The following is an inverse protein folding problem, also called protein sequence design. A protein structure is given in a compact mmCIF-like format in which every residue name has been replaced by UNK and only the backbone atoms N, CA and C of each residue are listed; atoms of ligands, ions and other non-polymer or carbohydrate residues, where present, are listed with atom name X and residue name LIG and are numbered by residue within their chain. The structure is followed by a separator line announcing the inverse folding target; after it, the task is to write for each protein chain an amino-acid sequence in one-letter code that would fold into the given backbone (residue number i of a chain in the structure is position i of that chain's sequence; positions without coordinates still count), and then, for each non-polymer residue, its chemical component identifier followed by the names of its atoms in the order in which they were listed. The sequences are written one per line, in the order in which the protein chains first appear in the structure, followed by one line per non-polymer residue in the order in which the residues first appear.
data_IF_264213038748
#
_entry.id   IF_264213038748
#
_cell.length_a   1.000
_cell.length_b   1.000
_cell.length_c   1.000
_cell.angle_alpha   90.00
_cell.angle_beta   90.00
_cell.angle_gamma   90.00
#
_symmetry.space_group_name_H-M   'P 1'
#
loop_
_entity.id
_entity.type
_entity.pdbx_description
1 polymer ?
#
# COMPACT_ATOMS: atom_id res chain seq x y z
N UNK A 1 21.45 13.72 12.17
CA UNK A 1 21.96 12.28 12.85
C UNK A 1 21.43 11.33 14.17
N UNK A 2 21.24 10.36 14.35
CA UNK A 2 21.30 9.80 16.00
C UNK A 2 22.20 9.07 15.59
N UNK A 3 23.55 9.09 17.13
CA UNK A 3 24.49 8.10 17.26
C UNK A 3 24.36 6.92 18.21
N UNK A 4 23.83 5.80 18.87
CA UNK A 4 24.15 5.21 20.21
C UNK A 4 25.18 4.42 20.52
N UNK A 5 25.62 4.98 21.80
CA UNK A 5 26.85 4.78 22.10
C UNK A 5 27.88 5.78 21.88
N UNK A 6 28.36 6.71 23.03
CA UNK A 6 29.29 7.59 21.95
C UNK A 6 30.46 7.48 22.52
N UNK A 7 30.78 7.02 23.55
CA UNK A 7 31.91 6.41 24.07
C UNK A 7 32.84 8.00 24.54
N UNK A 8 33.70 8.01 24.16
CA UNK A 8 34.23 9.34 24.38
C UNK A 8 34.23 10.25 23.04
N UNK A 9 33.27 10.42 22.60
CA UNK A 9 33.26 11.24 21.86
C UNK A 9 33.39 11.73 20.06
N UNK A 10 34.49 10.63 19.92
CA UNK A 10 35.00 10.78 19.14
C UNK A 10 34.40 10.97 17.63
N UNK A 11 33.50 9.85 17.35
CA UNK A 11 32.60 9.44 16.31
C UNK A 11 31.52 10.69 16.39
N UNK A 12 31.17 11.14 17.19
CA UNK A 12 30.25 12.22 16.83
C UNK A 12 31.09 13.28 16.45
N UNK A 13 32.07 13.94 17.40
CA UNK A 13 33.07 14.75 16.95
C UNK A 13 33.46 15.08 15.14
N UNK A 14 33.51 13.72 14.96
CA UNK A 14 34.34 13.41 13.80
C UNK A 14 32.94 13.32 12.62
N UNK A 15 32.21 13.49 13.17
CA UNK A 15 30.83 13.53 12.01
C UNK A 15 30.64 14.73 11.87
N UNK A 16 30.60 15.34 12.77
CA UNK A 16 30.55 17.32 13.09
C UNK A 16 31.27 17.77 12.07
N UNK A 17 32.54 17.34 11.94
CA UNK A 17 33.44 18.33 11.82
C UNK A 17 33.71 18.24 10.39
N UNK A 18 33.77 16.92 9.75
CA UNK A 18 33.88 16.36 8.07
C UNK A 18 32.71 16.06 7.86
N UNK A 19 31.63 16.41 8.13
CA UNK A 19 30.21 15.96 7.34
C UNK A 19 29.44 17.43 7.47
N UNK A 20 28.26 17.05 6.24
CA UNK A 20 27.46 18.15 6.12
C UNK A 20 26.30 18.30 6.95
N UNK A 21 26.63 17.25 8.10
CA UNK A 21 25.25 17.31 9.37
C UNK A 21 24.72 18.07 9.62
N UNK A 22 24.21 18.64 9.88
CA UNK A 22 23.42 19.83 10.50
C UNK A 22 22.91 19.57 11.95
N UNK A 23 22.79 18.58 12.12
CA UNK A 23 22.36 18.47 13.70
C UNK A 23 23.11 16.70 14.09
N UNK A 24 23.35 16.37 15.15
CA UNK A 24 24.36 15.24 15.60
C UNK A 24 23.49 14.99 16.77
N UNK A 25 22.50 14.20 17.31
CA UNK A 25 22.52 13.92 19.03
C UNK A 25 22.83 12.35 19.12
N UNK A 26 23.57 12.64 20.21
CA UNK A 26 24.00 10.78 20.70
C UNK A 26 24.05 10.82 21.79
N UNK A 27 23.96 9.64 22.14
CA UNK A 27 23.17 8.96 23.41
C UNK A 27 24.56 7.89 24.29
N UNK A 28 24.24 8.09 25.66
CA UNK A 28 25.67 7.56 26.16
C UNK A 28 24.88 7.05 27.53
N UNK A 29 25.13 5.79 28.44
CA UNK A 29 24.19 5.27 29.41
C UNK A 29 25.73 6.05 30.55
N UNK A 30 26.85 5.44 30.27
CA UNK A 30 27.85 5.75 31.51
C UNK A 30 28.38 7.33 31.91
N UNK A 31 27.88 7.79 32.98
CA UNK A 31 28.25 9.26 33.41
C UNK A 31 29.63 9.69 33.41
N UNK A 32 30.23 8.22 33.12
CA UNK A 32 31.97 9.16 32.90
C UNK A 32 32.45 9.70 31.89
N UNK A 33 31.81 8.71 30.72
CA UNK A 33 31.84 8.92 29.24
C UNK A 33 31.03 9.89 28.77
N UNK A 34 30.17 10.29 28.98
CA UNK A 34 29.01 11.22 28.96
C UNK A 34 29.84 12.62 29.28
N UNK A 35 30.56 12.70 30.82
CA UNK A 35 31.05 14.01 31.28
C UNK A 35 32.14 14.18 30.42
N UNK A 36 33.27 13.12 30.33
CA UNK A 36 34.29 13.33 29.07
C UNK A 36 34.45 13.24 27.85
N UNK A 37 32.87 13.17 27.74
CA UNK A 37 32.47 13.36 26.24
C UNK A 37 32.76 15.09 25.93
N UNK A 38 33.94 15.42 24.26
CA UNK A 38 34.60 16.34 24.49
C UNK A 38 33.54 16.87 23.45
N UNK A 39 33.27 17.96 24.07
CA UNK A 39 31.91 19.25 23.24
C UNK A 39 32.45 20.15 22.52
N UNK A 40 33.09 19.63 21.55
CA UNK A 40 33.95 20.39 20.66
C UNK A 40 33.13 21.33 19.97
N UNK A 41 31.48 21.00 19.25
CA UNK A 41 31.06 21.11 18.34
C UNK A 41 29.45 21.61 19.07
N UNK A 42 28.76 22.66 18.65
CA UNK A 42 27.36 23.21 18.77
C UNK A 42 26.62 22.33 18.13
N UNK A 43 27.20 21.56 16.91
CA UNK A 43 26.25 20.92 16.33
C UNK A 43 25.96 19.23 16.76
N UNK A 44 26.39 19.15 18.21
CA UNK A 44 25.90 17.85 18.79
C UNK A 44 25.50 18.00 19.98
N UNK A 45 24.17 17.12 20.35
CA UNK A 45 23.65 17.29 21.61
C UNK A 45 23.89 15.95 21.87
N UNK A 46 24.36 15.99 22.92
CA UNK A 46 24.76 14.57 24.17
C UNK A 46 23.70 14.67 25.18
N UNK A 47 23.69 13.27 24.89
CA UNK A 47 21.97 13.15 26.17
C UNK A 47 22.39 11.66 26.86
N UNK A 48 22.37 11.86 27.86
CA UNK A 48 22.53 10.83 28.92
C UNK A 48 21.77 10.11 29.24
N UNK A 49 21.32 8.63 28.71
CA UNK A 49 20.27 7.90 28.62
C UNK A 49 20.77 6.16 28.58
N UNK A 50 19.78 5.54 28.89
CA UNK A 50 19.77 3.75 27.85
C UNK A 50 19.18 3.89 26.99
N UNK A 51 19.98 3.63 25.96
CA UNK A 51 19.43 3.56 24.56
C UNK A 51 18.21 2.64 24.28
N UNK A 52 18.26 1.70 25.28
CA UNK A 52 17.24 0.44 25.49
C UNK A 52 15.90 1.30 25.92
N UNK A 53 15.78 2.23 26.47
CA UNK A 53 14.79 2.47 27.59
C UNK A 53 14.43 4.56 26.81
N UNK A 54 15.31 4.83 26.19
CA UNK A 54 15.34 6.11 25.24
C UNK A 54 13.68 6.08 24.06
N UNK A 55 13.18 7.13 24.20
CA UNK A 55 12.45 7.16 22.85
C UNK A 55 12.64 8.62 22.35
N UNK A 56 13.16 8.33 21.36
CA UNK A 56 13.38 9.80 20.17
C UNK A 56 12.04 10.49 19.87
N UNK A 57 12.19 11.98 19.79
CA UNK A 57 10.84 13.11 19.66
C UNK A 57 10.59 12.83 18.93
N UNK A 58 11.63 12.74 17.40
CA UNK A 58 11.90 12.96 15.56
C UNK A 58 12.55 11.63 15.42
N UNK A 59 12.31 11.71 13.96
CA UNK A 59 12.86 10.76 12.87
C UNK A 59 14.04 11.42 12.41
N UNK A 60 15.08 10.51 12.00
CA UNK A 60 16.51 10.70 12.11
C UNK A 60 16.84 10.42 10.07
N UNK A 61 17.95 10.61 9.17
CA UNK A 61 18.38 10.47 8.35
C UNK A 61 19.42 9.33 8.48
N UNK A 62 19.95 9.46 9.30
CA UNK A 62 21.07 8.53 9.44
C UNK A 62 21.06 7.97 11.09
N UNK A 63 21.04 6.91 11.42
CA UNK A 63 21.18 6.11 12.87
C UNK A 63 22.65 5.56 12.80
N UNK A 64 23.13 5.94 14.17
CA UNK A 64 24.50 5.31 13.53
C UNK A 64 24.70 4.54 14.91
N UNK A 65 24.90 3.07 14.91
CA UNK A 65 24.45 2.09 15.99
C UNK A 65 26.22 1.12 16.80
N UNK A 66 26.56 2.06 17.34
CA UNK A 66 28.03 1.79 18.24
C UNK A 66 27.78 1.33 19.27
N UNK A 67 26.78 0.33 19.74
CA UNK A 67 25.85 -0.04 20.83
C UNK A 67 26.51 -1.11 21.52
N UNK A 68 26.27 -1.94 22.25
CA UNK A 68 26.32 -3.38 22.78
C UNK A 68 26.61 -4.31 21.59
N UNK A 69 27.67 -5.16 21.62
CA UNK A 69 27.62 -6.11 20.49
C UNK A 69 26.37 -7.23 20.49
N UNK A 70 26.31 -7.42 21.89
CA UNK A 70 25.18 -8.72 21.97
C UNK A 70 24.17 -8.30 21.80
N UNK A 71 23.50 -7.04 21.86
CA UNK A 71 22.14 -6.56 21.69
C UNK A 71 22.09 -5.65 20.51
N UNK A 72 22.87 -5.73 19.21
CA UNK A 72 22.91 -5.10 18.21
C UNK A 72 21.43 -4.84 17.15
N UNK A 73 20.75 -6.23 17.34
CA UNK A 73 19.63 -6.77 16.70
C UNK A 73 18.60 -5.63 17.42
N UNK A 74 18.15 -5.81 18.71
CA UNK A 74 17.03 -5.22 19.67
C UNK A 74 17.36 -3.79 18.97
N UNK A 75 18.86 -3.29 19.35
CA UNK A 75 18.87 -2.01 18.88
C UNK A 75 18.29 -1.33 17.21
N UNK A 76 18.51 -2.26 16.49
CA UNK A 76 17.97 -2.50 15.11
C UNK A 76 16.57 -2.05 15.00
N UNK A 77 16.13 -3.16 15.81
CA UNK A 77 14.34 -3.52 15.60
C UNK A 77 13.71 -2.00 16.65
N UNK A 78 14.36 -1.52 17.29
CA UNK A 78 13.73 -0.07 17.84
C UNK A 78 14.23 0.55 17.05
N UNK A 79 15.07 1.25 16.84
CA UNK A 79 15.33 2.10 15.82
C UNK A 79 15.02 2.64 14.29
N UNK A 80 15.06 1.37 13.82
CA UNK A 80 14.15 1.01 12.43
C UNK A 80 12.87 1.91 12.58
N UNK A 81 12.31 1.83 13.60
CA UNK A 81 10.97 3.16 13.94
C UNK A 81 11.67 4.43 13.70
N UNK A 82 12.70 4.98 14.18
CA UNK A 82 12.97 6.22 14.18
C UNK A 82 13.84 7.13 13.27
N UNK A 83 13.93 6.25 11.80
CA UNK A 83 14.62 6.40 10.42
C UNK A 83 13.58 6.95 9.70
N UNK A 84 14.05 7.84 8.91
CA UNK A 84 13.14 8.72 7.69
C UNK A 84 13.23 7.68 6.52
N UNK A 85 12.20 7.98 5.71
CA UNK A 85 11.92 7.20 4.53
C UNK A 85 13.04 6.36 3.50
N UNK A 86 13.78 7.71 3.74
CA UNK A 86 14.85 7.16 2.78
C UNK A 86 16.72 7.31 3.99
N UNK A 87 16.15 7.07 4.86
CA UNK A 87 17.21 7.49 5.72
C UNK A 87 18.08 5.90 5.93
N UNK A 88 19.31 5.97 6.28
CA UNK A 88 20.21 4.58 6.74
C UNK A 88 20.59 4.58 8.40
N UNK A 89 20.56 3.29 8.54
CA UNK A 89 21.27 2.65 9.82
C UNK A 89 22.68 2.29 9.86
N UNK A 90 23.16 2.63 10.31
CA UNK A 90 24.90 2.20 10.57
C UNK A 90 24.91 1.66 11.41
N UNK A 91 26.04 0.28 10.97
CA UNK A 91 25.90 -0.42 12.60
C UNK A 91 27.68 -1.04 12.40
N UNK A 92 28.47 -0.53 13.59
CA UNK A 92 29.67 -0.95 13.71
C UNK A 92 30.32 -1.87 14.02
N UNK A 93 31.57 -2.27 13.92
CA UNK A 93 32.04 -3.79 14.61
C UNK A 93 30.96 -4.79 13.96
N UNK A 94 30.82 -4.76 12.87
CA UNK A 94 29.96 -6.24 12.67
C UNK A 94 31.13 -7.35 11.98
N UNK A 95 32.12 -7.52 11.65
CA UNK A 95 32.95 -8.67 11.42
C UNK A 95 33.37 -9.19 12.98
N UNK A 96 33.77 -8.03 14.09
CA UNK A 96 34.06 -8.51 15.50
C UNK A 96 35.69 -9.02 15.79
N UNK A 97 36.53 -8.88 14.68
CA UNK A 97 37.71 -9.24 14.72
C UNK A 97 38.31 -9.28 15.97
N UNK A 98 38.01 -8.04 16.57
CA UNK A 98 38.80 -8.82 17.92
C UNK A 98 38.06 -9.21 19.17
N UNK A 99 37.14 -9.97 19.01
CA UNK A 99 36.36 -11.28 19.62
C UNK A 99 36.69 -12.69 19.18
N UNK A 100 37.10 -12.38 17.58
CA UNK A 100 37.82 -13.50 16.82
C UNK A 100 38.87 -14.07 17.10
N UNK A 101 39.58 -13.61 17.65
CA UNK A 101 41.18 -13.94 18.64
C UNK A 101 41.58 -14.36 20.00
N UNK A 102 39.82 -13.93 20.05
CA UNK A 102 39.78 -15.05 22.23
C UNK A 102 38.92 -15.94 21.61
N UNK A 103 39.29 -17.03 22.11
CA UNK A 103 39.12 -18.45 21.75
C UNK A 103 38.26 -18.84 23.52
N UNK A 104 37.74 -18.32 23.84
CA UNK A 104 36.80 -18.90 24.90
C UNK A 104 35.17 -18.89 24.54
N UNK A 105 34.42 -19.44 25.67
CA UNK A 105 33.01 -19.77 25.10
C UNK A 105 32.17 -18.40 25.58
N UNK A 106 32.40 -17.24 26.30
CA UNK A 106 31.42 -16.27 26.10
C UNK A 106 31.68 -14.98 24.20
N UNK A 107 33.03 -15.35 24.02
CA UNK A 107 33.18 -14.95 22.59
C UNK A 107 32.55 -15.79 21.97
N UNK A 108 32.83 -17.14 21.68
CA UNK A 108 31.74 -17.87 20.70
C UNK A 108 30.49 -17.90 20.63
N UNK A 109 29.63 -17.35 22.16
CA UNK A 109 28.47 -16.87 21.46
C UNK A 109 28.14 -15.63 21.60
N UNK A 110 29.35 -14.40 21.20
CA UNK A 110 28.56 -13.35 21.05
C UNK A 110 29.01 -13.05 19.32
N UNK A 111 29.67 -14.07 19.02
CA UNK A 111 30.21 -14.34 17.39
C UNK A 111 28.83 -14.74 16.82
N UNK A 112 28.22 -16.41 18.08
CA UNK A 112 26.93 -16.08 17.08
C UNK A 112 25.69 -15.80 16.88
N UNK A 113 25.46 -15.13 18.12
CA UNK A 113 24.39 -14.18 17.83
C UNK A 113 24.53 -13.00 16.99
N UNK A 114 26.01 -13.08 16.58
CA UNK A 114 25.92 -11.62 15.43
C UNK A 114 26.29 -12.11 14.46
N UNK A 115 26.27 -13.34 14.11
CA UNK A 115 26.09 -14.44 12.45
C UNK A 115 24.73 -14.36 12.26
N UNK A 116 23.99 -14.73 13.34
CA UNK A 116 22.71 -14.97 13.19
C UNK A 116 21.79 -13.40 13.13
N UNK A 117 22.06 -12.18 13.56
CA UNK A 117 21.47 -10.91 12.91
C UNK A 117 22.44 -10.45 11.94
N UNK A 118 23.51 -10.97 11.37
CA UNK A 118 23.73 -10.87 9.90
C UNK A 118 22.84 -11.45 9.09
N UNK A 119 22.33 -12.65 9.17
CA UNK A 119 21.25 -13.65 8.44
C UNK A 119 20.36 -12.25 8.72
N UNK A 120 19.44 -12.67 9.61
CA UNK A 120 18.24 -11.43 10.03
C UNK A 120 18.25 -9.84 9.43
N UNK A 121 19.43 -9.31 9.25
CA UNK A 121 19.64 -8.25 8.67
C UNK A 121 19.26 -8.67 6.85
N UNK A 122 19.86 -9.51 6.15
CA UNK A 122 19.98 -9.96 4.82
C UNK A 122 18.40 -10.54 4.54
N UNK A 123 17.52 -11.25 5.69
CA UNK A 123 16.23 -11.64 5.17
C UNK A 123 15.46 -10.05 5.06
N UNK A 124 15.78 -9.18 5.90
CA UNK A 124 15.08 -7.90 5.65
C UNK A 124 15.07 -7.21 3.98
N UNK A 125 13.32 -7.53 3.67
CA UNK A 125 13.39 -6.98 2.29
C UNK A 125 12.59 -5.42 2.12
N UNK A 126 12.69 -4.97 2.94
CA UNK A 126 12.76 -3.40 3.00
C UNK A 126 14.04 -2.43 3.05
N UNK A 127 15.09 -3.10 2.95
CA UNK A 127 16.38 -2.53 3.32
C UNK A 127 17.48 -3.34 2.27
N UNK A 128 18.12 -2.30 1.86
CA UNK A 128 19.23 -2.79 1.09
C UNK A 128 20.87 -3.00 2.08
N UNK A 129 20.98 -4.39 2.51
CA UNK A 129 22.11 -4.36 3.11
C UNK A 129 23.65 -4.39 2.64
N UNK A 130 24.24 -3.36 2.88
CA UNK A 130 25.78 -3.57 2.08
C UNK A 130 26.43 -3.13 3.33
N UNK A 131 27.34 -4.53 3.40
CA UNK A 131 28.55 -5.12 4.32
C UNK A 131 30.02 -4.67 4.33
N UNK A 132 30.50 -3.50 4.43
CA UNK A 132 31.63 -2.79 4.14
C UNK A 132 32.57 -3.60 4.97
N UNK A 133 33.72 -3.46 4.30
CA UNK A 133 35.09 -4.24 5.13
C UNK A 133 36.44 -2.73 5.06
N UNK A 134 35.60 -2.15 6.07
CA UNK A 134 36.34 -0.72 6.69
C UNK A 134 36.37 -1.20 8.44
N UNK A 135 37.70 -1.08 8.91
CA UNK A 135 38.12 -1.07 10.41
C UNK A 135 37.43 -2.37 10.80
N UNK A 136 36.56 -2.76 11.64
CA UNK A 136 35.77 -3.82 12.23
C UNK A 136 34.63 -4.54 11.27
N UNK A 137 34.69 -3.70 10.32
CA UNK A 137 33.43 -3.97 9.54
C UNK A 137 31.96 -3.07 9.79
N UNK A 138 31.71 -2.29 9.47
CA UNK A 138 30.19 -1.86 8.92
C UNK A 138 29.16 -2.15 7.95
N UNK A 139 28.64 -2.56 8.71
CA UNK A 139 26.65 -2.59 8.00
C UNK A 139 26.04 -1.52 7.74
N UNK A 140 26.10 -0.99 6.27
CA UNK A 140 25.36 -0.06 5.92
C UNK A 140 23.64 -0.78 5.62
N UNK A 141 22.77 -0.64 6.44
CA UNK A 141 21.31 -0.53 6.10
C UNK A 141 20.64 0.70 5.45
N UNK A 142 20.78 0.58 4.04
CA UNK A 142 20.32 1.77 3.62
C UNK A 142 18.40 1.20 3.41
N UNK A 143 17.33 2.24 3.64
CA UNK A 143 15.64 1.70 3.74
C UNK A 143 15.89 1.47 2.07
N UNK A 144 14.84 0.91 1.79
CA UNK A 144 14.95 1.09 -0.19
C UNK A 144 13.47 2.27 -0.05
N UNK A 145 13.51 2.38 -1.22
CA UNK A 145 13.35 3.74 -1.40
C UNK A 145 11.51 3.09 -1.76
N UNK A 146 10.73 4.17 -1.06
CA UNK A 146 9.36 3.27 -0.75
C UNK A 146 8.43 3.86 -2.26
N UNK A 147 8.08 3.15 -2.98
CA UNK A 147 6.88 3.66 -3.62
C UNK A 147 5.81 3.69 -3.84
N UNK A 148 4.51 4.67 -4.06
CA UNK A 148 3.67 4.08 -4.00
C UNK A 148 3.49 3.18 -5.08
N UNK A 149 2.69 1.96 -5.28
CA UNK A 149 2.85 1.12 -6.20
C UNK A 149 1.75 1.43 -6.92
N UNK A 150 0.85 1.75 -8.01
CA UNK A 150 0.03 1.18 -9.43
C UNK A 150 -0.75 0.30 -9.94
N UNK A 151 -1.76 -0.03 -9.41
CA UNK A 151 -2.91 -1.02 -10.20
C UNK A 151 -4.08 -0.28 -10.91
N UNK A 152 -3.84 -1.09 -11.98
CA UNK A 152 -5.20 -1.02 -12.75
C UNK A 152 -6.00 -1.52 -13.17
N UNK A 153 -7.22 -1.90 -13.34
CA UNK A 153 -8.19 -3.02 -13.67
C UNK A 153 -8.18 -2.62 -15.19
N UNK A 154 -8.04 -4.24 -15.90
CA UNK A 154 -8.38 -3.93 -17.15
C UNK A 154 -9.50 -4.78 -17.59
N UNK A 155 -9.75 -4.50 -18.46
CA UNK A 155 -10.99 -4.98 -19.19
C UNK A 155 -10.75 -6.11 -20.26
N UNK A 156 -9.50 -5.77 -21.11
CA UNK A 156 -9.47 -6.61 -22.09
C UNK A 156 -7.83 -6.80 -22.02
N UNK A 157 -7.38 -7.95 -22.95
CA UNK A 157 -6.30 -8.15 -22.70
C UNK A 157 -5.12 -7.56 -23.94
N UNK A 158 -5.94 -6.67 -24.57
CA UNK A 158 -5.24 -5.42 -25.22
C UNK A 158 -4.80 -4.39 -24.36
N UNK A 159 -5.47 -3.55 -23.32
CA UNK A 159 -5.49 -2.99 -22.59
C UNK A 159 -4.29 -3.55 -21.77
N UNK A 160 -4.36 -4.86 -20.98
CA UNK A 160 -3.17 -5.40 -20.44
C UNK A 160 -2.10 -5.20 -20.91
N UNK A 161 -1.94 -5.69 -22.08
CA UNK A 161 -0.78 -5.21 -23.03
C UNK A 161 -0.52 -3.38 -22.95
N UNK A 162 -1.06 -2.71 -23.08
CA UNK A 162 -1.08 -1.61 -22.89
C UNK A 162 -0.31 -1.02 -21.77
N UNK A 163 -1.01 -1.50 -20.31
CA UNK A 163 -0.54 -1.45 -18.67
C UNK A 163 0.78 -2.00 -18.17
N UNK A 164 1.16 -2.88 -18.78
CA UNK A 164 2.80 -3.65 -18.99
C UNK A 164 3.37 -1.93 -19.74
N UNK A 165 3.22 -2.00 -21.11
CA UNK A 165 4.32 -1.33 -21.91
C UNK A 165 4.36 -0.11 -20.64
N UNK A 166 3.60 0.34 -20.51
CA UNK A 166 3.57 1.61 -19.25
C UNK A 166 3.89 1.32 -18.11
N UNK A 167 4.52 0.07 -17.68
CA UNK A 167 5.30 -0.46 -16.77
C UNK A 167 4.57 -0.10 -15.31
N UNK A 168 2.88 -0.14 -15.44
CA UNK A 168 2.10 -0.22 -14.27
C UNK A 168 2.20 -1.50 -13.23
N UNK A 169 2.55 -1.17 -12.00
CA UNK A 169 2.92 -1.90 -11.33
C UNK A 169 2.47 -3.30 -11.08
N UNK A 170 1.17 -3.33 -10.63
CA UNK A 170 -0.03 -4.66 -10.99
C UNK A 170 -1.17 -4.56 -11.88
N UNK A 171 -1.53 -5.25 -12.39
CA UNK A 171 -2.70 -5.36 -12.91
C UNK A 171 -3.65 -6.30 -12.89
N UNK A 172 -4.82 -5.82 -12.16
CA UNK A 172 -6.22 -6.36 -12.39
C UNK A 172 -7.14 -6.91 -13.02
N UNK A 173 -7.53 -7.93 -13.20
CA UNK A 173 -7.84 -8.92 -14.08
C UNK A 173 -9.05 -9.54 -13.85
N UNK A 174 -10.75 -9.19 -14.21
CA UNK A 174 -11.76 -10.04 -13.60
C UNK A 174 -11.34 -11.42 -14.28
N UNK A 175 -12.17 -12.43 -13.29
CA UNK A 175 -12.21 -13.99 -14.41
C UNK A 175 -13.28 -14.33 -14.91
N UNK A 176 -13.54 -14.99 -15.45
CA UNK A 176 -15.02 -14.77 -16.55
C UNK A 176 -15.30 -16.49 -14.96
N UNK A 177 -16.89 -15.73 -15.04
CA UNK A 177 -17.85 -16.47 -13.87
C UNK A 177 -17.47 -16.30 -12.61
N UNK A 178 -16.61 -15.67 -12.60
CA UNK A 178 -16.24 -15.47 -10.64
C UNK A 178 -16.07 -13.71 -10.17
N UNK A 179 -16.44 -13.26 -11.30
CA UNK A 179 -16.15 -11.68 -10.68
C UNK A 179 -17.38 -10.94 -11.50
N UNK A 180 -17.17 -10.04 -10.63
CA UNK A 180 -18.47 -8.39 -10.99
C UNK A 180 -17.91 -7.39 -11.27
N UNK A 181 -18.50 -5.99 -11.47
CA UNK A 181 -18.09 -4.95 -11.83
C UNK A 181 -17.13 -4.86 -12.73
N UNK A 182 -16.93 -5.39 -14.05
CA UNK A 182 -15.59 -5.09 -15.13
C UNK A 182 -16.14 -5.30 -16.15
N UNK A 183 -15.92 -4.07 -17.26
CA UNK A 183 -16.05 -3.89 -18.63
C UNK A 183 -16.49 -5.13 -19.16
N UNK A 184 -15.23 -6.06 -18.95
CA UNK A 184 -15.19 -7.44 -19.99
C UNK A 184 -14.07 -8.45 -18.84
N UNK A 185 -14.25 -9.59 -19.41
CA UNK A 185 -13.86 -10.69 -18.31
C UNK A 185 -13.11 -11.73 -19.31
N UNK A 186 -11.88 -12.10 -18.46
CA UNK A 186 -10.90 -12.88 -19.14
C UNK A 186 -10.96 -14.47 -18.86
N UNK A 187 -10.64 -14.92 -19.87
CA UNK A 187 -10.66 -16.81 -19.34
C UNK A 187 -9.30 -16.63 -19.23
N UNK A 188 -9.23 -18.36 -18.10
CA UNK A 188 -7.94 -18.77 -17.88
C UNK A 188 -6.46 -18.64 -19.10
N UNK A 189 -7.09 -18.96 -20.16
CA UNK A 189 -5.58 -19.06 -21.25
C UNK A 189 -5.21 -17.88 -21.30
N UNK A 190 -6.59 -16.22 -21.63
CA UNK A 190 -5.46 -14.79 -21.75
C UNK A 190 -5.17 -15.17 -20.22
N UNK A 191 -5.36 -15.36 -19.29
CA UNK A 191 -4.71 -14.72 -18.08
C UNK A 191 -3.51 -15.54 -17.86
N UNK A 192 -3.12 -17.04 -18.78
CA UNK A 192 -1.71 -17.37 -18.38
C UNK A 192 -0.73 -17.20 -19.67
N UNK A 193 -1.32 -16.89 -20.72
CA UNK A 193 -0.81 -16.06 -21.60
C UNK A 193 -0.37 -14.08 -20.99
N UNK A 194 -0.91 -13.42 -20.68
CA UNK A 194 -0.89 -12.51 -19.68
C UNK A 194 -0.11 -12.60 -18.73
N UNK A 195 0.02 -13.81 -17.84
CA UNK A 195 1.56 -14.04 -17.23
C UNK A 195 2.69 -14.26 -17.73
N UNK A 196 2.81 -15.16 -19.05
CA UNK A 196 4.18 -15.04 -19.64
C UNK A 196 4.76 -14.14 -19.78
N UNK A 197 4.28 -12.68 -20.32
CA UNK A 197 4.57 -11.30 -20.82
C UNK A 197 4.41 -10.37 -19.74
N UNK A 198 4.47 -10.44 -18.13
CA UNK A 198 4.40 -9.78 -16.97
C UNK A 198 5.32 -9.05 -16.63
N UNK A 199 6.93 -9.33 -17.61
CA UNK A 199 7.59 -8.83 -16.95
C UNK A 199 7.95 -8.63 -15.55
N UNK A 200 8.09 -7.53 -15.21
CA UNK A 200 8.40 -6.83 -13.80
C UNK A 200 7.19 -6.66 -13.14
N UNK A 201 5.66 -6.42 -13.93
CA UNK A 201 4.39 -6.31 -13.42
C UNK A 201 3.87 -7.28 -12.80
N UNK A 202 3.07 -6.93 -11.88
CA UNK A 202 2.04 -8.29 -10.91
C UNK A 202 1.15 -9.06 -11.63
N UNK A 203 0.45 -9.65 -12.04
CA UNK A 203 -0.90 -10.04 -12.28
C UNK A 203 -1.83 -10.76 -10.94
N UNK A 204 -2.61 -9.40 -11.35
CA UNK A 204 -3.53 -10.10 -9.94
C UNK A 204 -5.46 -10.16 -10.56
N UNK A 205 -5.88 -12.15 -10.22
CA UNK A 205 -6.98 -12.37 -10.65
C UNK A 205 -7.59 -11.82 -9.59
N UNK A 206 -8.91 -11.05 -10.07
CA UNK A 206 -10.16 -10.86 -9.15
C UNK A 206 -11.23 -11.89 -9.51
N UNK A 207 -11.83 -12.23 -8.34
CA UNK A 207 -12.83 -13.30 -8.12
C UNK A 207 -13.35 -12.89 -7.12
N UNK A 208 -14.43 -11.91 -6.94
CA UNK A 208 -15.08 -11.00 -6.10
C UNK A 208 -16.86 -11.18 -6.63
N UNK A 209 -16.91 -12.05 -7.24
CA UNK A 209 -18.45 -12.45 -7.37
C UNK A 209 -19.14 -13.01 -5.99
N UNK A 210 -20.04 -12.92 -5.49
CA UNK A 210 -20.91 -13.95 -4.03
C UNK A 210 -21.14 -15.03 -4.75
N UNK A 211 -20.55 -16.18 -3.94
CA UNK A 211 -20.65 -17.60 -3.79
C UNK A 211 -21.69 -18.34 -3.10
N UNK A 212 -22.58 -19.47 -3.86
CA UNK A 212 -23.34 -20.16 -3.13
C UNK A 212 -22.87 -21.60 -3.14
N UNK A 213 -23.75 -22.51 -2.46
CA UNK A 213 -23.46 -24.18 -2.40
C UNK A 213 -22.66 -24.70 -3.60
N UNK A 214 -23.86 -24.48 -4.39
CA UNK A 214 -24.09 -25.10 -5.71
C UNK A 214 -22.77 -24.28 -6.96
N UNK A 215 -21.50 -23.32 -6.40
CA UNK A 215 -20.87 -23.34 -7.05
C UNK A 215 -19.34 -23.28 -6.14
N UNK A 216 -19.60 -23.99 -5.12
CA UNK A 216 -18.39 -24.25 -4.22
C UNK A 216 -17.35 -25.26 -5.23
N UNK A 217 -17.95 -26.23 -5.63
CA UNK A 217 -17.08 -27.22 -6.60
C UNK A 217 -16.29 -26.48 -7.65
N UNK A 218 -16.98 -25.91 -8.40
CA UNK A 218 -16.30 -25.12 -9.58
C UNK A 218 -15.36 -24.01 -9.13
N UNK A 219 -15.54 -23.27 -8.29
CA UNK A 219 -14.50 -22.25 -7.53
C UNK A 219 -13.06 -23.18 -6.59
N UNK A 220 -13.20 -24.35 -6.25
CA UNK A 220 -12.50 -24.82 -5.67
C UNK A 220 -11.09 -25.50 -6.84
N UNK A 221 -11.76 -26.11 -8.31
CA UNK A 221 -11.43 -26.19 -8.96
C UNK A 221 -10.39 -25.24 -9.82
N UNK A 222 -11.06 -24.25 -9.88
CA UNK A 222 -10.54 -22.96 -10.23
C UNK A 222 -9.58 -22.52 -9.52
N UNK A 223 -9.90 -22.51 -8.32
CA UNK A 223 -8.92 -21.84 -7.43
C UNK A 223 -7.29 -23.02 -7.54
N UNK A 224 -7.37 -24.16 -7.86
CA UNK A 224 -6.18 -24.88 -8.26
C UNK A 224 -5.49 -24.88 -9.29
N UNK A 225 -6.93 -24.68 -10.54
CA UNK A 225 -5.88 -24.34 -11.59
C UNK A 225 -4.92 -23.09 -11.56
N UNK A 226 -5.66 -22.00 -10.85
CA UNK A 226 -4.95 -20.73 -10.45
C UNK A 226 -3.79 -20.60 -9.84
N UNK A 227 -4.07 -21.90 -9.05
CA UNK A 227 -2.77 -21.92 -8.24
C UNK A 227 -1.53 -22.67 -8.98
N UNK A 228 -1.93 -23.08 -10.23
CA UNK A 228 -0.60 -23.62 -10.96
C UNK A 228 -0.05 -22.26 -12.35
N UNK A 229 -0.75 -21.17 -11.79
CA UNK A 229 -0.14 -20.48 -13.20
C UNK A 229 0.32 -19.60 -11.89
N UNK A 230 1.47 -18.80 -12.65
CA UNK A 230 2.28 -17.92 -11.84
C UNK A 230 1.43 -16.09 -11.94
N UNK A 231 0.38 -16.27 -11.26
CA UNK A 231 -0.50 -14.83 -10.47
C UNK A 231 0.57 -14.70 -9.39
N UNK A 232 0.38 -13.43 -9.09
CA UNK A 232 0.66 -12.77 -8.27
C UNK A 232 -0.36 -12.90 -6.40
N UNK A 233 -1.36 -12.76 -6.90
CA UNK A 233 -2.79 -12.42 -6.28
C UNK A 233 -3.86 -13.19 -6.60
N UNK A 234 -4.57 -13.26 -5.82
CA UNK A 234 -6.13 -13.14 -5.78
C UNK A 234 -6.42 -12.35 -5.06
N UNK A 235 -7.49 -11.53 -5.87
CA UNK A 235 -8.26 -10.36 -5.05
C UNK A 235 -9.28 -11.06 -4.76
N UNK A 236 -10.30 -10.81 -3.60
CA UNK A 236 -11.59 -11.31 -3.16
C UNK A 236 -12.23 -10.47 -2.37
N UNK A 237 -13.46 -11.10 -2.55
CA UNK A 237 -14.55 -10.17 -0.75
C UNK A 237 -15.40 -11.56 0.21
N UNK A 238 -15.47 -12.35 -0.56
CA UNK A 238 -15.91 -13.68 0.24
C UNK A 238 -15.00 -14.56 0.72
N UNK A 239 -15.18 -15.14 1.85
CA UNK A 239 -14.01 -15.99 2.74
C UNK A 239 -14.31 -17.53 2.00
N UNK A 240 -15.58 -17.90 1.13
CA UNK A 240 -15.48 -18.90 0.69
C UNK A 240 -13.78 -19.26 0.05
N UNK A 241 -13.20 -18.17 -0.26
CA UNK A 241 -11.97 -18.54 -1.29
C UNK A 241 -10.42 -18.75 0.13
N UNK A 242 -10.12 -17.96 0.96
CA UNK A 242 -9.15 -18.58 2.23
C UNK A 242 -9.41 -19.62 2.36
N UNK A 243 -10.85 -19.70 2.63
CA UNK A 243 -11.32 -20.91 3.28
C UNK A 243 -10.81 -22.40 2.87
N UNK A 244 -10.78 -21.90 1.39
CA UNK A 244 -10.71 -23.19 0.14
C UNK A 244 -9.31 -22.91 -0.18
N UNK A 245 -8.13 -22.28 0.16
CA UNK A 245 -7.41 -22.17 -0.17
C UNK A 245 -6.35 -22.76 1.55
N UNK A 246 -7.00 -22.55 2.38
CA UNK A 246 -6.56 -23.42 3.74
C UNK A 246 -6.91 -24.75 3.52
N UNK A 247 -7.76 -25.29 3.11
CA UNK A 247 -8.29 -26.42 3.03
C UNK A 247 -7.71 -27.25 2.02
N UNK A 248 -7.48 -27.01 0.77
CA UNK A 248 -6.81 -27.66 -0.30
C UNK A 248 -5.00 -27.68 -0.17
N UNK A 249 -4.74 -26.31 0.66
CA UNK A 249 -3.50 -26.18 0.99
C UNK A 249 -2.27 -25.40 -0.21
N UNK A 250 -3.72 -24.48 -0.70
CA UNK A 250 -3.20 -24.01 -2.03
C UNK A 250 -2.22 -22.91 -1.34
N UNK A 251 -1.39 -22.30 -2.23
CA UNK A 251 -0.38 -21.37 -2.14
C UNK A 251 -0.19 -20.00 -2.86
N UNK A 252 -1.58 -19.22 -2.57
CA UNK A 252 -2.00 -18.13 -3.36
C UNK A 252 -1.83 -17.51 -2.07
N UNK A 253 -1.41 -16.31 -2.83
CA UNK A 253 -1.27 -14.79 -2.15
C UNK A 253 -2.61 -14.15 -2.11
N UNK A 254 -3.04 -13.94 -0.98
CA UNK A 254 -4.74 -13.00 -1.05
C UNK A 254 -4.39 -11.92 -0.61
N UNK A 255 -5.19 -11.25 -1.62
CA UNK A 255 -6.10 -9.22 -1.50
C UNK A 255 -7.20 -9.60 -1.34
N UNK A 256 -7.68 -8.96 0.28
CA UNK A 256 -8.96 -8.71 0.76
C UNK A 256 -9.37 -7.22 -0.12
N UNK A 257 -10.21 -7.31 -1.00
CA UNK A 257 -11.11 -6.34 -1.08
C UNK A 257 -12.27 -6.08 -1.28
N UNK A 258 -13.41 -5.92 0.05
CA UNK A 258 -14.75 -6.07 0.09
C UNK A 258 -15.17 -4.24 -0.07
N UNK A 259 -14.10 -3.36 -0.90
CA UNK A 259 -14.35 -2.24 -0.61
C UNK A 259 -15.46 -1.32 0.05
N UNK A 260 -16.07 -1.93 1.49
CA UNK A 260 -17.17 -1.24 2.11
C UNK A 260 -16.41 -1.31 3.49
N UNK A 261 -15.80 -3.31 4.13
CA UNK A 261 -15.78 -3.29 5.31
C UNK A 261 -14.49 -3.05 5.96
N UNK A 262 -13.10 -3.19 5.34
CA UNK A 262 -12.16 -2.78 6.00
C UNK A 262 -11.67 -1.28 6.37
N UNK A 263 -12.15 -1.14 6.89
CA UNK A 263 -11.87 0.16 8.19
C UNK A 263 -11.39 0.43 9.20
N UNK A 264 -10.43 -0.34 9.95
CA UNK A 264 -9.70 -0.48 10.76
C UNK A 264 -8.34 -1.16 10.85
N UNK A 265 -6.95 -1.54 11.27
CA UNK A 265 -5.97 -1.72 11.60
C UNK A 265 -6.01 -3.12 12.35
N UNK A 266 -7.25 -2.74 13.56
CA UNK A 266 -7.40 -4.15 14.53
C UNK A 266 -7.90 -5.50 13.92
N UNK A 267 -7.98 -5.34 12.59
CA UNK A 267 -8.05 -6.76 11.86
C UNK A 267 -6.78 -7.57 11.30
N UNK A 268 -5.92 -6.67 10.78
CA UNK A 268 -5.01 -7.04 10.33
C UNK A 268 -4.16 -8.43 10.98
N UNK A 269 -3.91 -8.89 12.29
CA UNK A 269 -3.24 -9.53 12.71
C UNK A 269 -4.23 -11.43 12.58
N UNK A 270 -5.27 -11.01 12.14
CA UNK A 270 -6.49 -12.25 11.75
C UNK A 270 -5.97 -12.15 10.09
N UNK A 271 -6.25 -11.06 9.58
CA UNK A 271 -5.70 -11.67 8.33
C UNK A 271 -4.40 -12.24 8.03
N UNK A 272 -3.77 -12.04 8.56
CA UNK A 272 -2.22 -12.22 8.19
C UNK A 272 -1.77 -13.33 8.66
N UNK A 273 -2.31 -13.77 9.51
CA UNK A 273 -2.66 -15.48 10.32
C UNK A 273 -3.78 -16.28 9.01
N UNK A 274 -4.53 -15.84 8.45
CA UNK A 274 -4.95 -16.38 7.32
C UNK A 274 -4.26 -16.38 5.72
N UNK A 275 -3.08 -16.17 6.15
CA UNK A 275 -2.66 -16.01 4.57
C UNK A 275 -2.86 -14.50 3.59
N UNK A 276 -3.79 -14.07 4.17
CA UNK A 276 -4.18 -12.82 3.72
C UNK A 276 -3.12 -11.61 4.17
N UNK A 277 -2.40 -11.09 2.77
CA UNK A 277 -0.91 -9.81 3.10
C UNK A 277 -1.45 -8.90 2.23
N UNK A 278 -2.78 -8.39 1.69
CA UNK A 278 -2.80 -7.17 1.23
C UNK A 278 -4.08 -7.03 1.53
N UNK A 279 -4.89 -5.56 1.84
CA UNK A 279 -6.47 -5.12 1.94
C UNK A 279 -6.15 -4.12 0.94
N UNK A 280 -7.69 -4.00 0.50
CA UNK A 280 -7.85 -2.59 0.24
C UNK A 280 -8.68 -2.36 1.17
N UNK A 281 -8.62 -1.10 1.31
CA UNK A 281 -9.49 -0.18 2.41
C UNK A 281 -10.55 0.97 2.24
N UNK A 282 -12.00 0.36 3.03
CA UNK A 282 -13.39 0.97 2.68
C UNK A 282 -12.98 1.94 1.71
N UNK A 283 -13.96 2.54 0.71
CA UNK A 283 -13.77 3.74 -0.02
C UNK A 283 -14.13 5.09 0.76
N UNK A 284 -15.12 4.94 1.55
CA UNK A 284 -15.51 6.29 2.29
C UNK A 284 -14.44 6.78 3.93
N UNK A 285 -13.78 6.04 3.63
CA UNK A 285 -13.03 6.63 4.69
C UNK A 285 -12.26 7.90 4.40
N UNK A 286 -11.91 8.84 5.56
CA UNK A 286 -11.56 10.26 5.31
C UNK A 286 -9.73 9.87 5.45
N UNK A 287 -9.23 10.69 4.90
CA UNK A 287 -7.59 10.98 4.83
C UNK A 287 -7.12 10.83 6.18
N UNK A 288 -7.67 11.24 7.32
CA UNK A 288 -6.95 10.87 8.51
C UNK A 288 -7.29 9.34 9.45
N UNK A 289 -8.13 8.62 8.88
CA UNK A 289 -8.41 7.96 9.27
C UNK A 289 -7.31 6.60 8.51
N UNK A 290 -7.26 6.66 7.16
CA UNK A 290 -6.37 6.06 6.57
C UNK A 290 -5.08 6.25 6.80
N UNK A 291 -4.59 7.63 7.77
CA UNK A 291 -3.24 7.64 7.77
C UNK A 291 -3.16 6.91 9.48
N UNK A 292 -4.09 6.70 10.32
CA UNK A 292 -3.85 5.89 11.40
C UNK A 292 -3.76 4.20 11.30
N UNK A 293 -4.39 4.35 9.97
CA UNK A 293 -4.34 2.94 9.63
C UNK A 293 -2.99 2.40 8.81
N UNK A 294 -2.65 3.25 8.09
CA UNK A 294 -1.16 3.08 7.38
C UNK A 294 -0.20 3.47 7.89
N UNK A 295 -0.07 4.08 9.35
CA UNK A 295 0.73 3.90 10.31
C UNK A 295 0.93 2.83 11.68
N UNK A 296 0.10 2.41 11.27
CA UNK A 296 0.15 1.15 12.10
C UNK A 296 -0.31 -0.54 11.84
N UNK A 297 -0.31 -0.50 10.40
CA UNK A 297 -0.28 -1.72 9.51
C UNK A 297 0.72 -3.00 9.85
N UNK A 298 1.78 -2.88 10.01
CA UNK A 298 2.90 -3.53 10.67
C UNK A 298 3.70 -3.85 9.53
N UNK A 299 2.89 -5.36 9.09
CA UNK A 299 3.40 -5.84 7.77
C UNK A 299 2.26 -5.86 6.59
N UNK A 300 1.38 -5.59 7.19
CA UNK A 300 0.35 -5.92 5.86
C UNK A 300 0.40 -4.68 4.68
N UNK A 301 0.02 -4.96 3.55
CA UNK A 301 0.04 -4.48 2.25
C UNK A 301 -1.48 -3.63 2.42
N UNK A 302 -1.25 -2.22 2.26
CA UNK A 302 -2.87 -1.56 2.35
C UNK A 302 -2.79 -0.84 0.67
N UNK A 303 -4.04 -1.26 0.49
CA UNK A 303 -4.04 -0.42 -1.08
C UNK A 303 -5.43 0.48 -0.81
N UNK A 304 -5.52 1.40 -1.21
CA UNK A 304 -6.94 2.86 -1.43
C UNK A 304 -7.55 2.38 -3.50
N UNK A 305 -8.58 2.81 -3.25
CA UNK A 305 -9.21 3.35 -4.84
C UNK A 305 -8.56 4.66 -4.68
N UNK A 306 -7.77 5.01 -5.57
CA UNK A 306 -7.12 6.02 -6.11
C UNK A 306 -8.04 7.26 -6.87
N UNK A 307 -8.64 6.24 -8.52
CA UNK A 307 -9.43 6.65 -9.17
C UNK A 307 -10.51 5.95 -9.64
N UNK A 308 -11.98 6.08 -10.10
CA UNK A 308 -12.55 5.41 -10.14
C UNK A 308 -14.30 5.49 -9.54
N UNK A 309 -15.01 4.78 -9.78
CA UNK A 309 -16.41 5.09 -9.40
C UNK A 309 -16.25 4.03 -7.90
N UNK A 310 -17.21 4.87 -6.80
CA UNK A 310 -17.27 4.58 -5.37
C UNK A 310 -18.57 3.27 -5.39
N UNK A 311 -17.95 2.19 -4.94
CA UNK A 311 -19.42 1.10 -4.53
C UNK A 311 -20.05 1.22 -3.62
N UNK A 312 -21.48 1.58 -3.92
CA UNK A 312 -22.46 1.88 -2.66
C UNK A 312 -22.85 0.22 -2.27
N UNK A 313 -24.06 -0.27 -3.01
CA UNK A 313 -24.40 -1.35 -3.18
C UNK A 313 -24.35 -2.51 -3.98
N UNK A 314 -24.41 -3.83 -3.51
CA UNK A 314 -24.85 -4.76 -4.29
C UNK A 314 -25.71 -5.88 -3.95
N UNK A 315 -26.70 -6.02 -4.95
CA UNK A 315 -28.21 -7.11 -4.52
C UNK A 315 -27.92 -8.47 -5.69
N UNK A 316 -28.09 -9.41 -5.32
CA UNK A 316 -28.34 -10.40 -6.20
C UNK A 316 -29.59 -10.25 -7.03
N UNK A 317 -30.63 -9.62 -6.56
CA UNK A 317 -31.71 -9.11 -7.46
C UNK A 317 -31.83 -8.42 -9.07
N UNK A 318 -32.10 -8.97 -9.63
CA UNK A 318 -32.21 -8.33 -11.10
C UNK A 318 -33.00 -7.00 -10.97
N UNK A 319 -33.04 -5.54 -9.93
CA UNK A 319 -33.68 -4.90 -9.50
C UNK A 319 -34.23 -4.04 -10.56
N UNK A 320 -33.01 -4.05 -11.41
CA UNK A 320 -33.73 -2.92 -12.53
C UNK A 320 -34.44 -3.40 -13.69
N UNK A 321 -34.06 -4.69 -13.70
CA UNK A 321 -35.07 -5.59 -14.89
C UNK A 321 -36.23 -5.45 -14.48
N UNK A 322 -36.50 -6.32 -13.39
CA UNK A 322 -37.98 -6.02 -12.57
C UNK A 322 -38.39 -4.80 -12.83
N UNK A 323 -38.01 -3.32 -12.24
CA UNK A 323 -38.66 -2.45 -12.84
C UNK A 323 -39.00 -2.17 -13.64
N UNK A 324 -37.95 -2.20 -14.75
CA UNK A 324 -38.29 -1.55 -16.29
C UNK A 324 -39.56 -2.72 -17.05
N UNK A 325 -39.68 -3.85 -16.78
CA UNK A 325 -40.39 -4.44 -17.08
C UNK A 325 -42.17 -4.47 -16.34
N UNK A 326 -42.01 -3.59 -14.92
CA UNK A 326 -43.48 -3.27 -14.50
C UNK A 326 -43.07 -2.04 -15.07
N UNK A 327 -42.83 -1.03 -15.37
CA UNK A 327 -42.89 0.23 -15.75
C UNK A 327 -43.16 0.73 -17.42
N UNK A 328 -42.99 -0.97 -18.45
CA UNK A 328 -43.47 -1.01 -19.64
C UNK A 328 -42.51 -0.45 -20.64
N UNK A 329 -41.26 -0.47 -19.99
CA UNK A 329 -39.91 -0.09 -20.65
C UNK A 329 -39.49 -0.71 -21.67
N UNK A 330 -39.56 -0.56 -23.16
CA UNK A 330 -39.30 -1.85 -23.92
C UNK A 330 -37.54 -1.59 -24.37
N UNK A 331 -37.27 -0.24 -24.34
CA UNK A 331 -35.73 0.24 -24.97
C UNK A 331 -34.84 -0.56 -24.12
N UNK A 332 -34.69 -1.13 -23.78
CA UNK A 332 -32.73 -1.16 -22.70
C UNK A 332 -31.96 -2.54 -23.37
N UNK A 333 -30.84 -2.45 -23.37
CA UNK A 333 -30.11 -3.34 -23.30
C UNK A 333 -28.66 -3.38 -22.16
N UNK A 334 -28.82 -4.43 -21.56
CA UNK A 334 -27.51 -4.09 -20.09
C UNK A 334 -26.10 -4.96 -21.58
N UNK A 335 -25.70 -3.52 -21.66
CA UNK A 335 -24.25 -3.82 -21.85
C UNK A 335 -22.94 -3.54 -20.91
N UNK A 336 -21.71 -3.75 -21.35
CA UNK A 336 -20.88 -3.51 -20.43
C UNK A 336 -20.20 -2.08 -20.44
N UNK A 337 -21.35 -1.49 -20.88
CA UNK A 337 -21.05 0.20 -20.85
C UNK A 337 -21.88 1.09 -20.59
N UNK A 338 -22.84 0.25 -20.55
CA UNK A 338 -24.36 1.20 -19.82
C UNK A 338 -24.62 0.87 -18.72
N UNK A 339 -25.17 2.26 -17.84
CA UNK A 339 -25.96 2.22 -16.74
C UNK A 339 -26.80 3.32 -17.05
N UNK A 340 -27.60 3.08 -15.68
CA UNK A 340 -28.60 4.35 -15.52
C UNK A 340 -28.34 5.19 -14.66
N UNK A 341 -28.90 6.24 -14.47
CA UNK A 341 -28.45 7.01 -13.58
C UNK A 341 -30.16 7.00 -12.17
N UNK A 342 -29.95 7.10 -11.02
CA UNK A 342 -30.70 7.24 -10.42
C UNK A 342 -30.82 7.95 -9.22
N UNK A 343 -31.55 9.27 -8.93
CA UNK A 343 -31.17 10.40 -7.97
C UNK A 343 -32.86 10.20 -7.48
N UNK A 344 -32.20 10.01 -6.13
CA UNK A 344 -33.56 11.15 -5.00
C UNK A 344 -33.89 12.07 -5.22
N UNK A 345 -35.16 12.33 -5.29
CA UNK A 345 -35.33 14.04 -5.55
C UNK A 345 -34.66 15.34 -5.05
N UNK A 346 -34.65 14.72 -3.70
CA UNK A 346 -33.67 16.37 -2.94
C UNK A 346 -32.51 16.29 -3.40
N UNK A 347 -31.74 15.18 -3.81
CA UNK A 347 -30.27 15.47 -4.21
C UNK A 347 -29.76 16.01 -5.37
N UNK A 348 -28.61 16.81 -5.18
CA UNK A 348 -28.42 17.58 -6.34
C UNK A 348 -27.23 16.48 -7.44
N UNK A 349 -26.90 15.62 -7.01
CA UNK A 349 -25.97 14.56 -7.89
C UNK A 349 -27.12 13.04 -7.91
N UNK A 350 -26.89 12.51 -9.05
CA UNK A 350 -27.25 11.13 -9.37
C UNK A 350 -26.26 10.24 -8.78
N UNK A 351 -27.01 8.92 -8.89
CA UNK A 351 -25.55 7.47 -8.12
C UNK A 351 -26.19 6.82 -9.67
N UNK A 352 -24.98 6.09 -10.23
CA UNK A 352 -24.77 4.88 -11.13
C UNK A 352 -25.25 3.70 -10.53
N UNK A 353 -26.79 2.85 -11.34
CA UNK A 353 -26.90 1.87 -11.03
C UNK A 353 -26.98 1.05 -12.70
N UNK A 354 -26.47 0.23 -12.25
CA UNK A 354 -26.57 -1.07 -13.49
C UNK A 354 -26.93 -2.31 -12.87
N UNK A 355 -27.14 -3.36 -13.88
CA UNK A 355 -27.38 -4.87 -13.78
C UNK A 355 -26.17 -5.34 -14.67
N UNK A 356 -25.41 -6.38 -13.85
CA UNK A 356 -24.84 -7.69 -14.86
C UNK A 356 -25.47 -8.74 -14.39
N UNK A 357 -24.99 -10.54 -14.57
CA UNK A 357 -24.94 -11.82 -14.18
C UNK A 357 -24.97 -11.86 -13.18
N UNK A 358 -24.45 -10.85 -11.94
CA UNK A 358 -24.04 -10.75 -10.85
C UNK A 358 -25.34 -10.46 -9.66
N UNK A 359 -26.17 -9.51 -10.73
CA UNK A 359 -27.54 -9.05 -9.92
C UNK A 359 -27.00 -7.47 -10.15
N UNK A 360 -27.79 -7.03 -9.41
CA UNK A 360 -28.27 -4.94 -9.85
C UNK A 360 -26.39 -4.43 -8.83
N UNK A 361 -26.09 -3.69 -9.15
CA UNK A 361 -25.27 -2.83 -8.57
C UNK A 361 -24.91 -1.29 -8.72
N UNK A 362 -25.16 -0.96 -7.48
CA UNK A 362 -25.04 0.84 -7.20
C UNK A 362 -23.91 1.59 -6.99
N UNK A 363 -23.09 2.71 -8.12
CA UNK A 363 -22.32 3.11 -7.56
C UNK A 363 -22.38 4.77 -7.25
N UNK A 364 -21.57 5.57 -7.04
CA UNK A 364 -21.24 6.79 -7.09
C UNK A 364 -21.88 7.59 -8.05
N UNK A 365 -22.32 8.31 -8.60
CA UNK A 365 -22.49 9.27 -9.81
C UNK A 365 -21.40 10.07 -10.18
N UNK A 366 -20.15 10.46 -9.26
CA UNK A 366 -18.85 10.64 -9.76
C UNK A 366 -17.68 10.18 -9.65
N UNK A 367 -16.83 10.41 -10.14
CA UNK A 367 -15.52 9.56 -10.31
C UNK A 367 -14.64 10.13 -8.61
N UNK A 368 -14.16 9.55 -8.10
CA UNK A 368 -13.35 9.89 -6.89
C UNK A 368 -12.03 9.59 -7.27
N UNK A 369 -11.07 10.82 -6.97
CA UNK A 369 -9.66 11.02 -7.41
C UNK A 369 -9.27 11.24 -6.21
N UNK A 370 -7.77 10.57 -5.83
CA UNK A 370 -6.74 11.26 -4.66
C UNK A 370 -5.38 11.52 -5.45
N UNK A 371 -5.79 12.45 -6.55
CA UNK A 371 -4.11 13.04 -7.01
C UNK A 371 -3.58 13.95 -6.11
N UNK A 372 -4.90 14.79 -5.29
CA UNK A 372 -4.31 16.16 -4.28
C UNK A 372 -4.33 15.68 -3.11
N UNK A 373 -4.25 14.26 -2.73
CA UNK A 373 -3.78 13.58 -1.46
C UNK A 373 -2.72 12.68 -1.56
N UNK A 374 -2.28 12.23 -2.98
CA UNK A 374 -0.82 11.63 -2.91
C UNK A 374 0.58 11.63 -2.18
N UNK A 375 0.42 13.24 -1.80
CA UNK A 375 1.60 13.17 -1.02
C UNK A 375 1.27 12.62 0.40
N UNK A 376 -0.01 12.85 0.83
CA UNK A 376 -0.75 12.81 2.39
C UNK A 376 -0.56 11.25 2.14
N UNK A 377 -0.84 10.23 1.70
CA UNK A 377 -1.31 8.60 1.53
C UNK A 377 0.03 8.50 1.14
N UNK A 378 1.39 8.72 0.51
CA UNK A 378 2.56 8.68 0.55
C UNK A 378 3.03 8.64 2.41
N UNK A 379 3.14 9.41 2.67
CA UNK A 379 3.63 9.68 3.98
C UNK A 379 2.61 9.03 5.09
N UNK A 380 2.16 8.86 4.97
CA UNK A 380 1.02 8.17 5.41
C UNK A 380 1.15 6.64 5.69
N UNK A 381 2.08 5.82 4.67
CA UNK A 381 2.46 4.73 4.42
C UNK A 381 1.36 3.70 3.81
N UNK A 382 0.51 4.55 3.38
CA UNK A 382 -0.07 3.42 2.08
C UNK A 382 0.55 3.00 1.13
N UNK A 383 0.50 1.93 0.82
CA UNK A 383 1.27 1.01 0.01
C UNK A 383 0.88 1.48 -1.90
N UNK A 384 -0.08 1.38 -1.78
CA UNK A 384 -0.63 1.46 -3.29
C UNK A 384 -1.91 2.22 -3.23
N UNK A 385 -2.15 1.90 -5.24
CA UNK A 385 -3.52 2.79 -5.25
C UNK A 385 -4.48 2.16 -6.52
N UNK A 386 -5.72 1.92 -6.67
CA UNK A 386 -6.13 0.80 -8.06
C UNK A 386 -6.85 2.29 -8.46
N UNK A 387 -6.67 1.98 -9.68
CA UNK A 387 -7.41 2.69 -10.68
C UNK A 387 -8.16 1.92 -11.12
N UNK A 388 -9.75 2.26 -10.67
CA UNK A 388 -10.84 1.01 -11.11
C UNK A 388 -11.38 1.85 -12.67
N UNK A 389 -11.26 1.39 -14.22
CA UNK A 389 -11.42 1.72 -15.12
C UNK A 389 -13.07 1.33 -15.76
N UNK A 390 -14.24 0.50 -14.25
CA UNK A 390 -15.45 0.97 -14.82
C UNK A 390 -16.01 1.85 -15.74
N UNK A 391 -16.88 1.13 -16.75
CA UNK A 391 -17.48 2.67 -17.84
C UNK A 391 -16.20 3.58 -18.02
N UNK A 392 -14.98 2.97 -18.31
CA UNK A 392 -13.87 3.96 -18.55
C UNK A 392 -13.88 3.04 -20.24
N UNK A 393 -13.18 4.02 -21.25
CA UNK A 393 -12.64 3.22 -22.43
C UNK A 393 -11.05 3.28 -22.21
N UNK A 394 -10.59 2.10 -23.34
CA UNK A 394 -9.61 2.01 -23.29
C UNK A 394 -8.22 3.26 -23.32
N UNK A 395 -8.42 4.53 -23.97
CA UNK A 395 -7.92 5.52 -24.23
C UNK A 395 -7.97 6.55 -22.69
N UNK A 396 -9.06 6.25 -22.28
CA UNK A 396 -9.84 7.49 -21.03
C UNK A 396 -8.51 6.22 -19.89
N UNK A 397 -8.75 4.94 -19.74
CA UNK A 397 -7.68 4.58 -18.68
C UNK A 397 -6.12 4.65 -18.91
N UNK A 398 -5.79 4.59 -19.67
CA UNK A 398 -4.13 5.20 -20.31
C UNK A 398 -4.04 6.39 -20.13
N UNK A 399 -5.04 7.37 -20.13
CA UNK A 399 -4.32 8.82 -19.95
C UNK A 399 -4.51 8.98 -18.08
N UNK A 400 -5.41 8.41 -17.94
CA UNK A 400 -5.71 8.66 -16.08
C UNK A 400 -4.19 7.82 -15.56
N UNK A 401 -4.10 6.95 -16.22
CA UNK A 401 -2.48 6.07 -15.86
C UNK A 401 -1.33 7.19 -16.05
N UNK A 402 -1.24 7.62 -17.35
CA UNK A 402 -0.28 8.33 -17.15
C UNK A 402 -0.25 9.52 -16.24
N UNK A 403 -0.95 10.29 -15.97
CA UNK A 403 -1.63 11.61 -14.99
C UNK A 403 -1.40 11.06 -13.71
N UNK A 404 -1.39 9.82 -13.29
CA UNK A 404 -0.99 8.72 -12.18
C UNK A 404 0.05 9.12 -11.74
N UNK A 405 0.72 8.43 -12.87
CA UNK A 405 2.12 8.32 -12.91
C UNK A 405 3.12 9.63 -12.35
N UNK A 406 2.48 10.38 -13.61
CA UNK A 406 3.34 11.79 -13.66
C UNK A 406 3.11 12.30 -12.27
N UNK A 407 2.01 12.08 -11.48
CA UNK A 407 1.85 12.48 -9.75
C UNK A 407 2.98 12.16 -8.56
N UNK A 408 2.71 10.89 -9.10
CA UNK A 408 3.27 9.78 -8.10
C UNK A 408 5.02 10.06 -8.19
N UNK A 409 5.28 10.98 -9.48
CA UNK A 409 6.96 10.82 -10.30
C UNK A 409 7.21 12.76 -9.40
N UNK A 410 6.22 13.40 -9.61
CA UNK A 410 5.86 14.74 -8.75
C UNK A 410 5.09 15.33 -7.37
N UNK A 411 5.37 13.97 -6.21
CA UNK A 411 4.64 14.37 -5.20
C UNK A 411 4.71 15.53 -4.38
N UNK A 412 6.05 16.47 -4.24
CA UNK A 412 6.12 17.28 -3.60
C UNK A 412 5.67 18.59 -4.80
N UNK A 413 5.57 18.84 -5.80
CA UNK A 413 5.18 20.10 -6.43
C UNK A 413 3.61 19.95 -6.84
N UNK A 414 3.28 20.49 -5.33
CA UNK A 414 1.65 20.97 -5.40
C UNK A 414 0.86 21.65 -6.88
N UNK A 415 1.41 22.31 -7.32
CA UNK A 415 0.80 22.80 -8.20
C UNK A 415 1.22 22.29 -9.54
N UNK A 416 1.95 20.94 -9.50
CA UNK A 416 1.67 20.23 -10.96
C UNK A 416 0.47 19.22 -10.25
N UNK A 417 0.59 19.28 -9.19
CA UNK A 417 -0.44 18.01 -8.82
C UNK A 417 -2.09 18.45 -8.72
N UNK A 418 -2.55 19.91 -8.35
CA UNK A 418 -3.44 20.51 -8.82
C UNK A 418 -3.88 20.89 -10.62
N UNK A 419 -2.87 21.10 -11.56
CA UNK A 419 -2.75 21.12 -12.82
C UNK A 419 -3.66 19.56 -13.45
N UNK A 420 -2.74 18.58 -12.73
CA UNK A 420 -3.29 16.74 -13.16
C UNK A 420 -4.64 16.71 -12.48
N UNK A 421 -5.21 16.89 -11.60
CA UNK A 421 -6.23 17.06 -10.99
C UNK A 421 -7.44 17.45 -11.95
N UNK A 422 -7.10 18.76 -12.75
CA UNK A 422 -7.82 19.66 -13.30
C UNK A 422 -8.17 18.86 -14.55
N UNK A 423 -6.93 18.49 -15.31
CA UNK A 423 -6.85 17.86 -16.15
C UNK A 423 -7.57 16.45 -16.58
N UNK A 424 -7.18 15.61 -15.19
CA UNK A 424 -8.16 14.36 -15.63
C UNK A 424 -9.68 14.64 -15.96
N UNK A 425 -10.31 15.38 -15.73
CA UNK A 425 -11.70 15.68 -15.82
C UNK A 425 -12.01 16.01 -17.43
N UNK A 426 -10.63 16.20 -17.95
CA UNK A 426 -11.21 15.94 -19.18
C UNK A 426 -11.14 14.85 -20.07
N UNK A 427 -10.82 13.39 -19.23
CA UNK A 427 -10.80 12.45 -20.26
C UNK A 427 -11.77 11.92 -19.44
N UNK A 428 -13.07 12.01 -18.71
CA UNK A 428 -14.46 11.32 -17.84
C UNK A 428 -15.41 11.77 -18.19
N UNK A 429 -16.35 11.34 -18.94
CA UNK A 429 -17.30 12.14 -19.01
C UNK A 429 -18.70 12.04 -17.44
N UNK A 430 -18.04 12.21 -16.37
CA UNK A 430 -18.56 12.65 -15.31
C UNK A 430 -17.69 13.58 -14.45
N UNK A 431 -18.69 14.06 -13.45
CA UNK A 431 -17.74 14.54 -12.53
C UNK A 431 -16.86 14.11 -11.73
N UNK A 432 -15.16 14.62 -11.70
CA UNK A 432 -14.52 14.18 -10.41
C UNK A 432 -14.22 14.53 -9.35
N UNK A 433 -14.30 14.23 -8.15
CA UNK A 433 -14.32 14.88 -6.46
C UNK A 433 -12.86 14.00 -6.09
N UNK A 434 -12.81 14.54 -4.86
CA UNK A 434 -11.73 14.44 -3.88
C UNK A 434 -12.55 13.23 -3.22
N UNK A 435 -14.27 13.66 -3.24
CA UNK A 435 -14.93 12.77 -2.35
C UNK A 435 -14.58 12.88 -0.45
N UNK A 436 -14.23 11.19 -0.26
CA UNK A 436 -13.61 11.06 1.53
C UNK A 436 -12.24 11.32 1.28
N UNK A 437 -11.48 11.59 0.51
CA UNK A 437 -9.54 12.48 0.42
C UNK A 437 -10.07 13.75 0.70
N UNK A 438 -11.25 14.41 0.68
CA UNK A 438 -11.30 16.15 0.86
C UNK A 438 -12.18 16.64 1.77
N UNK A 439 -12.94 17.00 1.72
CA UNK A 439 -13.72 17.60 2.78
C UNK A 439 -15.20 17.20 2.86
N UNK A 440 -16.09 17.24 3.97
CA UNK A 440 -17.37 17.35 4.10
C UNK A 440 -17.83 17.57 2.79
N UNK A 441 -17.44 18.72 2.16
CA UNK A 441 -18.55 19.41 0.91
C UNK A 441 -17.53 18.27 -0.55
N UNK A 442 -16.94 17.91 -0.85
CA UNK A 442 -15.79 17.47 -1.42
C UNK A 442 -17.43 15.73 -1.71
N UNK A 443 -17.50 15.24 -1.12
CA UNK A 443 -19.06 14.17 -0.99
C UNK A 443 -19.87 14.19 -1.36
N UNK A 444 -20.04 14.92 -2.72
CA UNK A 444 -20.96 15.49 -3.51
C UNK A 444 -22.06 14.87 -3.78
N UNK A 445 -22.55 13.11 -2.86
CA UNK A 445 -23.91 12.43 -2.46
C UNK A 445 -24.37 13.15 -1.53
N UNK A 446 -24.36 13.93 -0.62
CA UNK A 446 -24.65 14.29 0.91
C UNK A 446 -24.83 15.96 -0.17
N UNK A 447 -25.23 16.41 -0.86
CA UNK A 447 -25.55 17.62 -1.53
C UNK A 447 -26.80 17.93 -1.50
N UNK A 448 -27.64 18.18 -0.81
CA UNK A 448 -28.97 18.60 -1.09
C UNK A 448 -29.14 20.17 -2.48
N UNK A 449 -30.13 20.28 -2.90
CA UNK A 449 -30.30 21.12 -4.01
C UNK A 449 -30.35 22.43 -3.12
N UNK A 450 -29.88 23.84 -4.07
CA UNK A 450 -29.85 24.88 -3.30
C UNK A 450 -30.95 25.50 -2.57
N UNK A 451 -32.42 25.12 -2.74
CA UNK A 451 -33.74 25.66 -2.62
C UNK A 451 -34.35 25.34 -1.19
N UNK A 452 -33.19 24.24 -0.27
CA UNK A 452 -34.24 24.04 1.00
C UNK A 452 -32.65 23.64 1.99
N UNK A 453 -31.85 24.62 2.03
CA UNK A 453 -30.65 24.71 3.06
C UNK A 453 -31.54 25.86 4.38
N UNK A 454 -32.60 26.68 4.30
CA UNK A 454 -33.25 27.06 5.04
C UNK A 454 -34.49 26.49 6.07
N UNK A 455 -34.22 24.79 6.10
CA UNK A 455 -35.10 24.24 6.59
C UNK A 455 -34.83 22.97 7.41
N UNK A 456 -33.85 22.96 8.55
CA UNK A 456 -33.65 21.97 9.69
C UNK A 456 -32.14 22.77 10.72
#
# INVERSE_FOLDING_TARGET
MLEIGTGNGFSSTFFALKTDLKKIKTIEKNELYFQNSNKVSSKVEYVLADAFEYKPDSKYDIIFIDGPKSKQELLFEKYQNYINHNGMIIIDNIFLKRLLSKNNKQALKIINKNNNFIKYLNQKKDWNIKIVNVGDGLAVCKRKEKTMKLSVTCGNYSLALKMLELNVDNIIVGLKDYCCRFNNVFTIEEIKSLCKNKGNSKITVCLNDIYFENQMNGLTETLKLLNDIDIDYVMFHDFAIPQICYEENLNLNLHYSPETIVTSYGQFDFYLKNKITRVSLATELMTNEMKKIGLNKKAMEVYVKGFGLGFVMHSRWPMLSNFLKHADVKEHKFDNLSYWEIKEDLRKYPNIIYEDNSGTHMLTGYFLSCIKRLKELYDSNIDGLIIDSLFMKDNQVIEIVKLFNQALSNLNNENEIIKLFDKQKDYVDHIVSEGFFGKMGDILHTLKNDNEQEGE
#
